data_IF_919693309121
#
_entry.id   IF_919693309121
#
_cell.length_a   1.000
_cell.length_b   1.000
_cell.length_c   1.000
_cell.angle_alpha   90.00
_cell.angle_beta   90.00
_cell.angle_gamma   90.00
#
_symmetry.space_group_name_H-M   'P 1'
#
loop_
_entity.id
_entity.type
_entity.pdbx_description
1 polymer ?
#
# COMPACT_ATOMS: atom_id res chain seq x y z
N UNK A 1 4.30 -9.95 -11.42
CA UNK A 1 5.62 -9.39 -11.84
C UNK A 1 6.47 -9.56 -10.66
N UNK A 2 8.19 -10.03 -11.30
CA UNK A 2 9.31 -9.76 -10.61
C UNK A 2 9.48 -8.70 -10.45
N UNK A 3 9.92 -8.80 -8.98
CA UNK A 3 10.44 -7.91 -8.22
C UNK A 3 12.03 -7.08 -8.96
N UNK A 4 12.46 -5.84 -9.50
CA UNK A 4 13.82 -6.16 -9.83
C UNK A 4 15.21 -6.02 -9.07
N UNK A 5 15.96 -6.67 -9.17
CA UNK A 5 16.91 -6.35 -8.72
C UNK A 5 17.59 -5.18 -8.28
N UNK A 6 17.91 -4.60 -7.01
CA UNK A 6 18.70 -3.23 -7.08
C UNK A 6 19.94 -3.00 -5.93
N UNK A 7 20.69 -2.85 -6.34
CA UNK A 7 22.04 -2.46 -5.18
C UNK A 7 21.76 -1.98 -4.26
N UNK A 8 22.02 -1.06 -3.18
CA UNK A 8 21.85 -0.68 -2.20
C UNK A 8 21.66 0.99 -2.59
N UNK A 9 22.87 1.24 -3.74
CA UNK A 9 22.49 2.76 -3.92
C UNK A 9 21.30 3.60 -4.94
N UNK A 10 21.26 1.90 -5.55
CA UNK A 10 19.58 2.17 -6.09
C UNK A 10 18.61 2.29 -5.02
N UNK A 11 18.52 1.32 -4.02
CA UNK A 11 17.15 1.54 -2.86
C UNK A 11 17.42 3.19 -2.79
N UNK A 12 18.64 3.40 -2.13
CA UNK A 12 18.41 4.78 -1.19
C UNK A 12 17.85 5.64 -2.68
N UNK A 13 18.11 5.51 -3.59
CA UNK A 13 17.68 6.61 -4.84
C UNK A 13 16.16 6.25 -4.81
N UNK A 14 15.76 5.65 -4.82
CA UNK A 14 14.09 4.52 -5.25
C UNK A 14 13.55 5.41 -4.26
N UNK A 15 13.65 4.95 -2.72
CA UNK A 15 13.31 5.91 -1.37
C UNK A 15 13.22 7.26 -1.37
N UNK A 16 14.11 7.75 -2.04
CA UNK A 16 13.99 9.11 -2.12
C UNK A 16 13.22 9.85 -2.93
N UNK A 17 13.09 9.18 -4.59
CA UNK A 17 12.64 10.11 -5.29
C UNK A 17 10.69 9.43 -5.11
N UNK A 18 10.87 8.70 -4.51
CA UNK A 18 9.27 7.90 -4.62
C UNK A 18 8.20 9.55 -4.01
N UNK A 19 7.40 9.16 -4.84
CA UNK A 19 6.29 10.07 -4.22
C UNK A 19 5.48 9.40 -3.11
N UNK A 20 5.78 10.29 -1.91
CA UNK A 20 4.95 10.29 -0.92
C UNK A 20 3.50 10.43 -0.48
N UNK A 21 2.86 9.58 0.02
CA UNK A 21 1.37 9.69 -0.50
C UNK A 21 0.79 8.89 1.38
N UNK A 22 -0.26 9.52 1.55
CA UNK A 22 -0.60 9.34 2.52
C UNK A 22 -2.11 8.44 1.77
N UNK A 23 -2.26 7.26 1.91
CA UNK A 23 -3.44 6.24 1.16
C UNK A 23 -4.69 5.93 2.00
N UNK A 24 -5.70 6.55 1.44
CA UNK A 24 -6.79 5.87 2.54
C UNK A 24 -7.96 5.39 1.59
N UNK A 25 -8.64 4.56 2.48
CA UNK A 25 -9.96 3.95 2.19
C UNK A 25 -10.76 4.81 2.71
N UNK A 26 -11.98 5.49 2.11
CA UNK A 26 -12.81 6.10 2.68
C UNK A 26 -14.62 5.87 2.19
N UNK A 27 -15.29 5.16 3.00
CA UNK A 27 -16.69 4.53 3.07
C UNK A 27 -17.42 5.96 3.09
N UNK A 28 -17.99 6.39 2.46
CA UNK A 28 -19.17 7.34 2.39
C UNK A 28 -20.94 7.48 1.89
N UNK A 29 -21.72 8.27 1.97
CA UNK A 29 -22.83 8.15 1.88
C UNK A 29 -23.41 9.49 1.30
N UNK A 30 -24.19 10.38 0.63
CA UNK A 30 -24.28 11.46 0.29
C UNK A 30 -23.67 11.63 -1.33
N UNK A 31 -23.43 13.15 -1.37
CA UNK A 31 -22.94 13.74 -2.60
C UNK A 31 -21.24 14.41 -2.58
N UNK A 32 -20.61 14.01 -3.66
CA UNK A 32 -19.31 14.59 -3.37
C UNK A 32 -19.19 15.77 -3.90
N UNK A 33 -18.53 16.43 -3.54
CA UNK A 33 -18.37 17.88 -3.96
C UNK A 33 -18.09 18.22 -5.20
N UNK A 34 -17.18 17.59 -5.64
CA UNK A 34 -16.71 17.57 -7.14
C UNK A 34 -16.94 16.43 -8.01
N UNK A 35 -16.19 16.47 -9.31
CA UNK A 35 -16.03 15.03 -9.74
C UNK A 35 -14.61 14.37 -9.44
N UNK A 36 -14.72 13.14 -9.04
CA UNK A 36 -13.63 12.28 -8.80
C UNK A 36 -12.30 12.28 -9.60
N UNK A 37 -11.56 12.83 -9.53
CA UNK A 37 -10.36 13.12 -10.33
C UNK A 37 -9.15 11.41 -10.48
N UNK A 38 -8.59 11.39 -11.76
CA UNK A 38 -8.34 10.02 -12.30
C UNK A 38 -7.41 9.53 -11.61
N UNK A 39 -7.09 9.90 -10.13
CA UNK A 39 -5.93 9.25 -9.40
C UNK A 39 -6.75 8.95 -7.64
N UNK A 40 -8.30 8.86 -8.21
CA UNK A 40 -8.82 8.62 -7.13
C UNK A 40 -9.93 7.14 -7.63
N UNK A 41 -9.66 6.48 -7.09
CA UNK A 41 -10.78 4.93 -7.66
C UNK A 41 -11.90 5.25 -6.77
N UNK A 42 -13.16 5.45 -7.23
CA UNK A 42 -14.13 5.11 -6.49
C UNK A 42 -15.04 3.87 -7.06
N UNK A 43 -15.21 3.58 -5.89
CA UNK A 43 -16.08 2.10 -6.16
C UNK A 43 -17.83 1.56 -5.44
N UNK A 44 -18.51 1.84 -5.92
CA UNK A 44 -20.08 2.51 -5.25
C UNK A 44 -19.76 3.44 -4.35
N UNK A 45 -19.83 3.38 -3.00
CA UNK A 45 -19.87 4.54 -1.95
C UNK A 45 -18.13 4.33 -1.61
N UNK A 46 -17.21 3.79 -1.83
CA UNK A 46 -15.44 3.45 -1.18
C UNK A 46 -14.93 4.22 -2.57
N UNK A 47 -14.04 5.30 -1.70
CA UNK A 47 -12.84 5.95 -2.17
C UNK A 47 -11.50 5.15 -2.01
N UNK A 48 -11.18 5.12 -2.84
CA UNK A 48 -9.16 4.91 -2.55
C UNK A 48 -8.35 5.66 -3.31
N UNK A 49 -7.43 6.47 -2.62
CA UNK A 49 -6.44 7.32 -3.12
C UNK A 49 -5.49 7.82 -2.02
N UNK A 50 -4.54 8.56 -3.07
CA UNK A 50 -4.18 9.79 -1.36
C UNK A 50 -5.13 10.84 -1.28
N UNK A 51 -5.12 11.20 -0.03
CA UNK A 51 -5.79 11.75 0.83
C UNK A 51 -5.54 13.48 0.70
N UNK A 52 -4.60 13.68 0.03
CA UNK A 52 -4.59 15.05 -0.74
C UNK A 52 -5.65 15.37 -1.89
N UNK A 53 -5.84 14.25 -2.72
CA UNK A 53 -6.54 13.95 -3.98
C UNK A 53 -8.27 13.96 -3.40
N UNK A 54 -8.29 13.09 -2.58
CA UNK A 54 -9.67 12.78 -2.00
C UNK A 54 -10.51 13.56 -0.82
N UNK A 55 -9.66 14.04 -0.43
CA UNK A 55 -10.06 15.10 0.87
C UNK A 55 -11.52 16.61 0.61
N UNK A 56 -10.75 16.89 -1.05
CA UNK A 56 -11.54 18.19 -1.05
C UNK A 56 -12.76 17.39 -2.07
N UNK A 57 -13.44 16.28 -1.80
CA UNK A 57 -14.40 15.47 -2.45
C UNK A 57 -14.99 15.16 -1.84
N UNK A 58 -14.68 15.24 -0.10
CA UNK A 58 -15.66 14.82 0.82
C UNK A 58 -16.25 16.40 1.29
N UNK A 59 -15.97 17.96 1.05
CA UNK A 59 -16.40 18.87 1.30
C UNK A 59 -17.52 19.27 1.38
N UNK A 60 -18.31 19.57 2.33
CA UNK A 60 -19.90 19.00 3.11
C UNK A 60 -20.26 17.98 3.66
N UNK A 61 -19.38 17.16 3.88
CA UNK A 61 -19.73 15.86 4.31
C UNK A 61 -19.16 15.99 5.88
N UNK A 62 -19.77 15.29 7.04
CA UNK A 62 -19.22 15.64 8.47
C UNK A 62 -18.44 14.06 9.30
N UNK A 63 -17.24 13.79 9.08
CA UNK A 63 -17.14 12.93 9.11
C UNK A 63 -17.21 11.63 10.00
N UNK A 64 -17.55 10.72 10.44
CA UNK A 64 -17.86 10.10 10.83
C UNK A 64 -19.66 9.90 11.30
N UNK A 65 -19.82 10.65 10.39
CA UNK A 65 -21.38 10.65 10.35
C UNK A 65 -22.20 10.41 8.84
N UNK A 66 -21.02 10.88 7.94
CA UNK A 66 -21.56 10.73 6.31
C UNK A 66 -20.49 10.12 5.76
N UNK A 67 -19.15 9.92 6.48
CA UNK A 67 -17.83 8.74 5.61
C UNK A 67 -17.09 9.10 7.02
N UNK A 68 -16.61 7.54 6.79
CA UNK A 68 -15.29 6.83 7.78
C UNK A 68 -14.13 6.75 6.93
N UNK A 69 -12.91 7.53 7.11
CA UNK A 69 -11.38 7.58 6.82
C UNK A 69 -10.89 6.38 7.65
N UNK A 70 -10.14 5.23 6.71
CA UNK A 70 -8.89 4.28 7.15
C UNK A 70 -8.19 4.42 6.02
N UNK A 71 -6.41 3.99 7.35
CA UNK A 71 -5.70 4.47 7.05
C UNK A 71 -4.67 3.65 7.49
N UNK A 72 -3.32 3.65 7.22
CA UNK A 72 -2.65 2.47 8.06
C UNK A 72 -1.02 3.41 7.97
N UNK A 73 -0.88 4.32 7.22
CA UNK A 73 0.03 4.91 7.00
C UNK A 73 0.12 6.32 7.09
N UNK A 74 0.87 7.25 6.51
CA UNK A 74 1.48 8.57 6.41
C UNK A 74 2.43 9.16 5.91
N UNK A 75 2.20 9.99 4.39
CA UNK A 75 3.24 10.08 3.67
C UNK A 75 4.36 8.93 3.33
N UNK A 76 4.17 8.15 3.36
CA UNK A 76 4.88 6.77 3.19
C UNK A 76 5.35 6.62 1.23
N UNK A 77 6.12 6.25 1.39
CA UNK A 77 6.86 6.32 -0.17
C UNK A 77 6.87 5.04 -0.68
N UNK A 78 6.97 4.17 0.32
CA UNK A 78 7.23 2.82 -0.40
C UNK A 78 5.87 1.64 0.05
N UNK A 79 5.19 1.58 -1.24
CA UNK A 79 3.83 0.98 -0.43
C UNK A 79 4.32 -1.01 -0.22
N UNK A 80 3.36 -1.50 0.33
CA UNK A 80 3.36 -3.17 0.68
C UNK A 80 3.35 -3.59 -0.48
N UNK A 81 4.22 -4.55 -0.13
CA UNK A 81 4.17 -6.06 -1.50
C UNK A 81 2.56 -6.88 -1.63
N UNK A 82 2.64 -6.56 -3.10
CA UNK A 82 1.38 -7.51 -3.44
C UNK A 82 1.55 -8.57 -3.32
N UNK A 83 0.83 -9.62 -2.27
CA UNK A 83 1.16 -11.03 -1.74
C UNK A 83 0.30 -11.95 -2.85
N UNK A 84 -0.45 -11.44 -3.29
CA UNK A 84 -1.46 -12.43 -3.97
C UNK A 84 -1.55 -13.68 -4.75
N UNK A 85 -0.05 -13.23 -5.74
CA UNK A 85 0.50 -14.28 -6.74
C UNK A 85 1.64 -15.01 -6.31
N UNK A 86 1.82 -14.67 -4.84
CA UNK A 86 3.25 -14.99 -4.59
C UNK A 86 3.25 -16.66 -4.07
N UNK A 87 3.85 -17.42 -4.42
CA UNK A 87 3.69 -19.10 -4.06
C UNK A 87 4.40 -19.18 -2.69
N UNK A 88 4.06 -18.80 -1.40
CA UNK A 88 4.59 -18.83 -0.52
C UNK A 88 3.94 -18.88 0.70
N UNK A 89 3.87 -19.22 1.81
CA UNK A 89 3.34 -19.26 3.13
C UNK A 89 3.36 -18.00 3.56
N UNK A 90 2.71 -16.81 3.81
CA UNK A 90 2.74 -15.55 4.61
C UNK A 90 2.04 -15.08 5.56
N UNK A 91 2.03 -15.26 7.07
CA UNK A 91 1.22 -15.07 7.99
C UNK A 91 0.50 -13.31 8.36
N UNK A 92 -0.10 -13.41 8.93
CA UNK A 92 -1.26 -12.52 8.98
C UNK A 92 0.45 -11.44 10.04
N UNK A 93 0.23 -10.43 9.99
CA UNK A 93 1.52 -9.50 11.04
C UNK A 93 2.78 -9.24 10.50
N UNK A 94 2.86 -10.35 8.78
CA UNK A 94 4.44 -10.20 8.46
C UNK A 94 4.11 -8.31 7.43
N UNK A 95 5.46 -7.70 7.79
CA UNK A 95 5.80 -6.60 7.26
C UNK A 95 6.26 -6.31 5.94
N UNK A 96 5.94 -6.49 4.69
CA UNK A 96 6.75 -7.00 3.60
C UNK A 96 6.77 -6.03 2.73
N UNK A 97 7.97 -4.75 2.65
CA UNK A 97 7.54 -3.60 1.19
C UNK A 97 7.61 -4.37 -0.27
N UNK A 98 7.27 -3.12 -0.97
CA UNK A 98 7.58 -3.40 -2.21
C UNK A 98 8.97 -3.58 -2.63
N UNK A 99 9.39 -4.39 -3.95
CA UNK A 99 10.77 -4.55 -4.77
C UNK A 99 11.08 -5.85 -3.65
N UNK A 100 10.51 -6.78 -3.03
CA UNK A 100 11.20 -7.82 -2.50
C UNK A 100 10.87 -9.17 -2.85
N UNK A 101 11.99 -10.03 -3.44
CA UNK A 101 11.68 -11.37 -3.54
C UNK A 101 11.60 -12.39 -2.81
N UNK A 102 10.24 -13.08 -3.21
CA UNK A 102 9.85 -14.14 -2.43
C UNK A 102 10.24 -15.69 -3.02
N UNK A 103 10.96 -16.62 -2.95
CA UNK A 103 11.30 -17.78 -3.62
C UNK A 103 9.88 -18.76 -3.16
N UNK A 104 10.00 -19.79 -4.16
CA UNK A 104 8.68 -20.60 -3.86
C UNK A 104 8.78 -21.62 -2.75
N UNK A 105 7.61 -21.60 -2.00
CA UNK A 105 7.70 -22.53 -0.50
C UNK A 105 8.29 -21.53 0.07
N UNK A 106 8.62 -20.74 0.31
CA UNK A 106 9.28 -19.95 1.75
C UNK A 106 7.99 -19.74 2.44
N UNK A 107 8.73 -19.53 3.86
CA UNK A 107 7.47 -18.93 5.05
C UNK A 107 7.81 -17.67 6.02
N UNK A 108 7.02 -16.51 6.03
CA UNK A 108 7.39 -15.61 6.49
C UNK A 108 6.36 -15.61 7.65
N UNK A 109 6.59 -15.87 8.81
CA UNK A 109 6.06 -16.15 10.02
C UNK A 109 5.90 -14.47 10.27
N UNK A 110 4.49 -14.19 11.57
CA UNK A 110 4.31 -13.28 11.98
C UNK A 110 5.12 -12.65 12.57
N UNK A 111 4.93 -11.02 12.45
CA UNK A 111 5.90 -10.59 13.12
C UNK A 111 7.25 -10.23 12.32
N UNK A 112 7.55 -10.63 11.19
CA UNK A 112 8.71 -10.27 10.01
C UNK A 112 8.81 -9.14 9.67
N UNK A 113 9.73 -8.51 9.45
CA UNK A 113 9.95 -7.08 8.54
C UNK A 113 11.13 -7.29 7.28
N UNK A 114 10.48 -7.04 6.38
CA UNK A 114 11.06 -7.19 5.17
C UNK A 114 11.49 -6.20 4.43
N UNK A 115 12.62 -5.23 4.40
CA UNK A 115 12.93 -4.15 3.68
C UNK A 115 13.24 -4.55 2.26
N UNK A 116 12.89 -2.76 1.64
CA UNK A 116 12.58 -3.35 -0.30
C UNK A 116 14.07 -3.82 -0.24
N UNK A 117 14.14 -4.30 -1.34
CA UNK A 117 15.80 -5.29 -2.09
C UNK A 117 16.16 -6.29 -1.41
N UNK A 118 15.22 -7.04 -0.82
CA UNK A 118 15.73 -8.37 0.14
C UNK A 118 15.31 -9.52 -0.94
N UNK A 119 15.74 -10.44 -0.96
CA UNK A 119 15.52 -11.47 -1.54
C UNK A 119 15.59 -12.68 -0.28
N UNK A 120 14.51 -13.68 -0.37
CA UNK A 120 14.27 -14.60 0.02
C UNK A 120 14.32 -15.76 -0.66
N UNK A 121 15.25 -16.78 -0.50
CA UNK A 121 15.14 -17.91 -1.25
C UNK A 121 14.23 -18.78 -0.99
N UNK A 122 14.07 -20.08 -1.98
CA UNK A 122 12.73 -20.66 -1.88
C UNK A 122 13.12 -21.74 -0.72
N UNK A 123 11.93 -22.39 0.21
CA UNK A 123 11.87 -22.70 0.96
C UNK A 123 12.29 -22.21 2.35
N UNK A 124 13.29 -20.98 2.63
CA UNK A 124 13.29 -20.29 3.62
C UNK A 124 12.28 -20.18 4.55
N UNK A 125 12.43 -20.50 5.74
CA UNK A 125 11.68 -19.71 6.55
C UNK A 125 12.24 -18.82 7.89
N UNK A 126 11.43 -17.60 7.70
CA UNK A 126 11.83 -16.56 8.36
C UNK A 126 11.07 -16.22 9.72
#
# INVERSE_FOLDING_TARGET
MTATKMNAQEIIQFIANAEKKTSVKVTFEGQLATAVPSSVVKLGNVLFGDWKDVAPLLDGLVENQDYVVEQDARNSAVPLLDKRAINARIEPGAIIRDQVEIGDNAVIMMGAVINIGAEIGAGTMI
#
